data_IF_261671167166
#
_entry.id   IF_261671167166
#
_cell.length_a   1.000
_cell.length_b   1.000
_cell.length_c   1.000
_cell.angle_alpha   90.00
_cell.angle_beta   90.00
_cell.angle_gamma   90.00
#
_symmetry.space_group_name_H-M   'P 1'
#
loop_
_entity.id
_entity.type
_entity.pdbx_description
1 polymer ?
#
# COMPACT_ATOMS: atom_id res chain seq x y z
N UNK A 1 -19.17 -23.11 35.22
CA UNK A 1 -19.41 -21.14 34.76
C UNK A 1 -18.03 -20.93 34.92
N UNK A 2 -17.51 -20.55 35.92
CA UNK A 2 -16.10 -19.68 36.33
C UNK A 2 -14.85 -20.06 35.58
N UNK A 3 -14.42 -20.96 35.61
CA UNK A 3 -13.53 -21.89 34.53
C UNK A 3 -13.72 -21.59 33.04
N UNK A 4 -14.93 -21.92 32.83
CA UNK A 4 -15.54 -21.36 31.14
C UNK A 4 -14.99 -19.91 30.81
N UNK A 5 -15.71 -19.30 31.98
CA UNK A 5 -15.12 -17.88 31.87
C UNK A 5 -13.43 -17.48 31.87
N UNK A 6 -13.26 -17.79 32.51
CA UNK A 6 -11.57 -17.75 32.59
C UNK A 6 -10.79 -18.47 31.38
N UNK A 7 -10.90 -19.76 30.80
CA UNK A 7 -11.11 -20.05 29.33
C UNK A 7 -11.27 -18.84 28.04
N UNK A 8 -12.86 -18.82 27.89
CA UNK A 8 -12.88 -17.54 27.11
C UNK A 8 -12.16 -16.18 27.38
N UNK A 9 -11.62 -15.85 28.23
CA UNK A 9 -10.97 -14.79 29.03
C UNK A 9 -9.63 -14.97 27.85
N UNK A 10 -9.08 -16.21 28.23
CA UNK A 10 -7.61 -16.53 28.02
C UNK A 10 -8.24 -16.92 26.23
N UNK A 11 -8.93 -17.30 25.85
CA UNK A 11 -8.86 -17.49 24.56
C UNK A 11 -8.51 -15.98 23.59
N UNK A 12 -9.62 -14.31 24.26
CA UNK A 12 -9.91 -13.46 23.66
C UNK A 12 -8.49 -12.50 23.94
N UNK A 13 -8.15 -13.29 24.83
CA UNK A 13 -6.12 -12.40 25.02
C UNK A 13 -5.79 -12.86 24.36
N UNK A 14 -5.82 -14.11 23.66
CA UNK A 14 -5.03 -14.16 22.78
C UNK A 14 -5.18 -13.90 21.41
N UNK A 15 -6.57 -13.38 21.29
CA UNK A 15 -6.90 -12.79 19.99
C UNK A 15 -6.32 -11.54 20.17
N UNK A 16 -6.42 -10.84 21.37
CA UNK A 16 -6.07 -9.50 21.49
C UNK A 16 -4.20 -9.78 21.77
N UNK A 17 -3.36 -10.75 21.29
CA UNK A 17 -2.32 -10.77 21.45
C UNK A 17 -1.86 -11.20 19.50
N UNK A 18 -2.64 -10.55 18.84
CA UNK A 18 -2.87 -11.86 17.26
C UNK A 18 -2.24 -11.00 16.03
N UNK A 19 -2.24 -9.74 16.58
CA UNK A 19 -1.36 -8.72 15.68
C UNK A 19 -0.24 -9.10 15.36
N UNK A 20 0.23 -10.10 14.91
CA UNK A 20 2.02 -10.51 14.99
C UNK A 20 2.47 -9.54 13.53
N UNK A 21 1.48 -8.77 12.78
CA UNK A 21 2.33 -7.90 11.50
C UNK A 21 1.77 -6.94 11.63
N UNK A 22 2.80 -5.27 11.64
CA UNK A 22 2.48 -4.29 11.29
C UNK A 22 2.88 -3.86 9.95
N UNK A 23 2.02 -2.83 9.25
CA UNK A 23 1.86 -2.34 7.71
C UNK A 23 3.63 -2.26 7.22
N UNK A 24 4.45 -2.29 8.04
CA UNK A 24 6.05 -2.08 7.63
C UNK A 24 6.12 -3.46 7.64
N UNK A 25 5.87 -4.49 8.14
CA UNK A 25 5.92 -6.11 8.11
C UNK A 25 5.42 -6.17 6.72
N UNK A 26 4.46 -6.00 6.41
CA UNK A 26 3.81 -6.86 5.16
C UNK A 26 4.40 -6.01 4.27
N UNK A 27 4.85 -4.75 4.35
CA UNK A 27 5.60 -4.01 2.87
C UNK A 27 6.61 -5.31 2.60
N UNK A 28 7.68 -5.80 3.56
CA UNK A 28 8.80 -6.43 3.04
C UNK A 28 8.50 -7.33 2.16
N UNK A 29 6.78 -8.13 2.24
CA UNK A 29 6.43 -9.33 1.42
C UNK A 29 6.15 -8.73 0.27
N UNK A 30 6.51 -9.76 -0.84
CA UNK A 30 5.69 -9.76 -2.14
C UNK A 30 4.29 -10.53 -1.97
N UNK A 31 3.50 -9.70 -2.90
CA UNK A 31 2.15 -9.98 -2.40
C UNK A 31 1.31 -10.02 -4.08
N UNK A 32 1.87 -9.88 -4.98
CA UNK A 32 1.61 -10.06 -6.23
C UNK A 32 1.03 -8.12 -6.71
N UNK A 33 2.45 -7.49 -6.29
CA UNK A 33 1.97 -6.37 -7.08
C UNK A 33 2.32 -6.25 -8.03
N UNK A 34 1.67 -5.93 -8.95
CA UNK A 34 2.00 -5.64 -10.96
C UNK A 34 3.52 -5.01 -10.72
N UNK A 35 4.46 -6.26 -12.07
CA UNK A 35 5.96 -5.81 -11.99
C UNK A 35 5.97 -5.20 -12.75
N UNK A 36 6.74 -4.08 -13.03
CA UNK A 36 7.57 -3.69 -14.65
C UNK A 36 8.04 -4.20 -14.86
N UNK A 37 7.76 -3.51 -16.21
CA UNK A 37 8.07 -4.22 -17.32
C UNK A 37 9.25 -3.61 -18.02
N UNK A 38 10.31 -4.17 -18.91
CA UNK A 38 10.89 -3.52 -20.11
C UNK A 38 10.79 -4.33 -21.44
N UNK A 39 10.85 -3.59 -22.11
CA UNK A 39 10.73 -3.86 -23.43
C UNK A 39 11.63 -3.56 -24.07
N UNK A 40 12.56 -4.52 -24.79
CA UNK A 40 13.99 -4.56 -25.25
C UNK A 40 13.67 -4.31 -26.48
N UNK A 41 13.65 -3.58 -27.66
CA UNK A 41 13.15 -3.24 -29.20
C UNK A 41 14.79 -3.17 -29.64
N UNK A 42 14.76 -4.64 -30.74
CA UNK A 42 16.28 -4.72 -31.55
C UNK A 42 15.67 -4.72 -32.67
N UNK A 43 16.70 -4.33 -33.07
CA UNK A 43 16.26 -4.25 -35.13
C UNK A 43 16.13 -5.71 -35.92
N UNK A 44 15.25 -5.70 -36.68
CA UNK A 44 15.13 -6.96 -37.48
C UNK A 44 16.23 -7.64 -37.74
N UNK A 45 17.11 -6.60 -37.98
CA UNK A 45 18.42 -7.35 -38.69
C UNK A 45 19.74 -7.76 -37.76
N UNK A 46 19.11 -7.73 -36.62
CA UNK A 46 20.18 -7.84 -35.12
C UNK A 46 21.03 -9.39 -35.23
N UNK A 47 22.28 -9.39 -35.32
CA UNK A 47 23.06 -10.17 -35.39
C UNK A 47 22.92 -11.20 -34.20
N UNK A 48 22.98 -12.97 -34.41
CA UNK A 48 22.41 -13.49 -33.27
C UNK A 48 23.30 -13.37 -32.06
N UNK A 49 24.71 -13.29 -32.22
CA UNK A 49 25.72 -12.96 -30.91
C UNK A 49 25.14 -11.62 -30.24
N UNK A 50 24.60 -10.67 -31.34
CA UNK A 50 24.56 -9.50 -30.02
C UNK A 50 22.98 -9.61 -29.56
N UNK A 51 21.88 -10.78 -29.97
CA UNK A 51 20.74 -11.16 -29.46
C UNK A 51 21.44 -11.53 -27.91
N UNK A 52 22.24 -12.96 -28.30
CA UNK A 52 22.59 -13.81 -27.20
C UNK A 52 23.51 -12.79 -26.07
N UNK A 53 24.10 -12.11 -26.80
CA UNK A 53 24.86 -10.28 -25.60
C UNK A 53 23.61 -10.18 -24.93
N UNK A 54 22.74 -9.26 -25.56
CA UNK A 54 21.69 -8.33 -24.98
C UNK A 54 20.45 -9.41 -23.76
N UNK A 55 20.36 -10.90 -24.42
CA UNK A 55 19.54 -11.80 -23.51
C UNK A 55 20.35 -12.17 -22.49
N UNK A 56 21.65 -12.55 -22.38
CA UNK A 56 22.29 -12.85 -21.27
C UNK A 56 22.55 -11.89 -19.97
N UNK A 57 22.74 -10.46 -20.57
CA UNK A 57 22.91 -9.48 -19.40
C UNK A 57 21.80 -9.21 -18.71
N UNK A 58 20.70 -9.07 -20.10
CA UNK A 58 19.63 -9.12 -19.45
C UNK A 58 18.49 -9.88 -18.16
N UNK A 59 19.29 -10.87 -18.53
CA UNK A 59 18.83 -12.18 -17.79
C UNK A 59 19.54 -11.88 -16.34
N UNK A 60 21.08 -11.67 -16.19
CA UNK A 60 21.77 -11.49 -15.18
C UNK A 60 21.25 -10.44 -14.32
N UNK A 61 20.96 -8.93 -15.04
CA UNK A 61 20.35 -8.10 -14.53
C UNK A 61 18.84 -8.04 -13.40
N UNK A 62 18.34 -8.99 -14.34
CA UNK A 62 16.85 -8.68 -13.50
C UNK A 62 17.00 -10.34 -12.74
N UNK A 63 17.02 -11.30 -12.91
CA UNK A 63 16.49 -12.36 -12.28
C UNK A 63 16.23 -12.19 -11.29
N UNK A 64 16.91 -11.63 -9.95
CA UNK A 64 16.33 -11.04 -8.78
C UNK A 64 15.89 -10.30 -8.72
N UNK A 65 15.51 -9.40 -9.69
CA UNK A 65 14.41 -8.05 -9.32
C UNK A 65 13.04 -8.05 -10.07
N UNK A 66 12.12 -7.10 -9.39
CA UNK A 66 11.03 -6.85 -9.31
C UNK A 66 10.46 -6.20 -10.91
N UNK A 67 11.37 -6.36 -11.92
CA UNK A 67 11.33 -6.09 -13.38
C UNK A 67 11.28 -7.07 -14.16
N UNK A 68 10.52 -7.40 -14.94
CA UNK A 68 10.30 -8.75 -16.01
C UNK A 68 10.76 -7.70 -17.60
N UNK A 69 11.20 -8.73 -17.98
CA UNK A 69 12.18 -8.44 -19.77
C UNK A 69 11.53 -9.12 -20.33
N UNK A 70 11.38 -8.43 -21.55
CA UNK A 70 10.88 -8.63 -23.28
C UNK A 70 11.53 -8.79 -24.64
N UNK A 71 12.45 -9.43 -24.80
CA UNK A 71 13.22 -9.20 -26.30
C UNK A 71 12.48 -8.87 -27.25
N UNK A 72 12.53 -8.30 -28.11
CA UNK A 72 11.59 -8.48 -29.63
C UNK A 72 12.14 -7.69 -30.53
N UNK A 73 12.07 -7.70 -31.55
CA UNK A 73 11.71 -6.69 -32.83
C UNK A 73 10.36 -6.15 -33.55
N UNK A 74 10.67 -5.02 -33.67
CA UNK A 74 9.49 -4.05 -34.54
C UNK A 74 8.37 -5.22 -34.80
N UNK A 75 8.75 -5.66 -35.28
CA UNK A 75 7.41 -6.95 -36.18
C UNK A 75 6.72 -7.46 -35.40
N UNK A 76 7.72 -8.54 -34.09
CA UNK A 76 6.89 -8.69 -33.22
C UNK A 76 6.46 -8.15 -32.62
N UNK A 77 6.87 -7.05 -31.67
CA UNK A 77 5.77 -6.25 -31.16
C UNK A 77 4.60 -5.80 -31.80
N UNK A 78 4.33 -5.62 -33.20
CA UNK A 78 2.94 -4.89 -33.50
C UNK A 78 1.99 -5.60 -32.85
N UNK A 79 2.27 -6.80 -32.74
CA UNK A 79 1.30 -7.58 -32.72
C UNK A 79 0.28 -8.16 -31.66
N UNK A 80 1.42 -7.75 -30.45
CA UNK A 80 1.72 -7.61 -28.73
C UNK A 80 1.33 -6.63 -28.00
N UNK A 81 1.53 -6.79 -26.48
CA UNK A 81 1.03 -5.92 -25.84
C UNK A 81 2.21 -4.75 -25.55
N UNK A 82 3.04 -4.98 -26.18
CA UNK A 82 4.20 -4.46 -26.24
C UNK A 82 3.70 -2.93 -27.68
N UNK A 83 2.73 -2.79 -28.70
CA UNK A 83 2.09 -2.53 -29.75
C UNK A 83 2.37 -1.00 -28.99
N UNK A 84 2.03 -0.91 -28.01
CA UNK A 84 1.37 0.67 -27.53
C UNK A 84 3.09 1.32 -26.76
N UNK A 85 4.21 0.76 -26.77
CA UNK A 85 5.48 1.19 -26.67
C UNK A 85 6.56 1.13 -27.13
N UNK A 86 6.19 0.62 -29.01
CA UNK A 86 7.43 0.53 -29.74
C UNK A 86 7.56 1.85 -30.27
N UNK A 87 9.11 2.31 -30.26
CA UNK A 87 9.24 3.54 -30.80
C UNK A 87 9.23 3.72 -32.27
N UNK A 88 9.29 5.06 -33.29
CA UNK A 88 8.75 4.78 -34.44
C UNK A 88 9.84 4.14 -35.25
N UNK A 89 11.11 4.45 -35.01
CA UNK A 89 12.22 3.69 -35.10
C UNK A 89 13.17 3.10 -34.48
N UNK A 90 13.79 1.92 -34.98
CA UNK A 90 14.48 1.15 -34.21
C UNK A 90 16.10 0.58 -35.07
N UNK A 91 16.62 1.87 -35.19
CA UNK A 91 17.98 1.55 -35.71
C UNK A 91 19.19 1.27 -34.78
N UNK A 92 18.37 1.29 -33.33
CA UNK A 92 19.76 0.65 -32.82
C UNK A 92 19.00 0.21 -31.16
N UNK A 93 19.60 -1.14 -30.70
CA UNK A 93 19.21 -1.67 -29.39
C UNK A 93 18.37 -0.13 -28.44
N UNK A 94 16.67 -0.24 -28.11
CA UNK A 94 16.49 0.54 -27.62
C UNK A 94 15.46 0.05 -25.87
N UNK A 95 15.70 0.11 -25.07
CA UNK A 95 14.80 -0.29 -23.71
C UNK A 95 13.81 0.63 -23.84
N UNK A 96 12.43 0.14 -23.70
CA UNK A 96 11.04 1.11 -23.12
C UNK A 96 10.72 0.35 -21.87
N UNK A 97 10.55 1.36 -20.46
CA UNK A 97 10.70 0.97 -19.31
C UNK A 97 8.97 1.30 -18.87
N UNK A 98 7.93 0.29 -18.15
CA UNK A 98 6.88 0.38 -18.09
C UNK A 98 6.74 0.53 -16.93
N UNK A 99 5.87 1.14 -16.48
CA UNK A 99 5.36 0.83 -15.08
C UNK A 99 4.45 -0.14 -15.02
N UNK A 100 3.95 -0.75 -13.48
CA UNK A 100 3.42 -2.14 -13.24
C UNK A 100 1.64 -1.79 -13.48
N UNK A 101 1.28 -0.72 -13.59
CA UNK A 101 0.14 -0.61 -14.02
C UNK A 101 -0.49 0.11 -15.48
N UNK A 102 0.43 -0.18 -16.49
CA UNK A 102 0.96 -0.90 -18.14
C UNK A 102 0.67 1.22 -18.29
N UNK A 103 0.50 2.39 -17.63
CA UNK A 103 -0.19 3.54 -17.79
C UNK A 103 1.38 4.42 -18.68
N UNK A 104 2.16 4.48 -18.33
CA UNK A 104 3.80 5.24 -18.24
C UNK A 104 4.73 4.28 -18.95
N UNK A 105 5.49 4.89 -19.83
CA UNK A 105 6.96 4.23 -20.24
C UNK A 105 7.88 5.91 -19.99
N UNK A 106 9.00 5.18 -19.76
CA UNK A 106 10.80 5.96 -20.19
C UNK A 106 11.14 5.05 -21.06
N UNK A 107 12.10 5.55 -21.74
CA UNK A 107 13.19 5.34 -22.59
C UNK A 107 14.24 5.09 -22.02
N UNK A 108 14.69 3.91 -22.17
CA UNK A 108 15.84 3.88 -21.00
C UNK A 108 16.78 2.91 -22.40
N UNK A 109 18.30 3.68 -22.28
CA UNK A 109 19.49 3.96 -23.55
C UNK A 109 20.38 3.14 -23.32
N UNK A 110 20.30 1.85 -24.29
CA UNK A 110 21.03 0.92 -24.04
C UNK A 110 22.04 0.61 -25.39
N UNK A 111 22.53 1.77 -25.44
CA UNK A 111 23.64 2.13 -26.91
C UNK A 111 24.51 3.18 -26.44
N UNK A 112 25.69 3.25 -26.77
CA UNK A 112 26.65 4.55 -26.32
C UNK A 112 27.66 4.63 -27.29
N UNK A 113 27.85 5.41 -28.48
CA UNK A 113 28.88 5.40 -28.96
C UNK A 113 30.35 5.71 -29.05
N UNK A 114 30.78 4.88 -29.33
CA UNK A 114 32.25 4.15 -29.02
C UNK A 114 32.09 3.75 -27.95
N UNK A 115 31.33 3.17 -26.92
CA UNK A 115 31.57 1.86 -26.49
C UNK A 115 31.57 0.71 -27.14
N UNK A 116 31.89 -0.63 -26.47
CA UNK A 116 31.17 -2.45 -27.17
C UNK A 116 30.05 -1.75 -26.42
N UNK A 117 29.39 -3.16 -27.32
CA UNK A 117 27.79 -3.11 -26.98
C UNK A 117 27.62 -3.91 -25.74
N UNK A 118 28.09 -5.01 -25.54
CA UNK A 118 28.31 -5.67 -24.22
C UNK A 118 28.60 -4.47 -23.04
N UNK A 119 29.20 -3.87 -22.81
CA UNK A 119 29.04 -2.77 -21.89
C UNK A 119 27.86 -1.82 -21.83
N UNK A 120 27.58 -0.73 -23.34
CA UNK A 120 26.55 -0.08 -23.51
C UNK A 120 25.21 -0.81 -22.68
N UNK A 121 25.15 -2.05 -23.29
CA UNK A 121 24.14 -2.89 -22.80
C UNK A 121 24.07 -3.17 -20.82
N UNK A 122 25.47 -2.94 -20.63
CA UNK A 122 25.21 -3.40 -19.36
C UNK A 122 25.12 -1.96 -18.28
N UNK A 123 25.68 -0.87 -18.90
CA UNK A 123 25.32 0.56 -18.30
C UNK A 123 24.16 0.63 -18.20
N UNK A 124 23.51 0.23 -19.66
CA UNK A 124 21.76 1.05 -19.47
C UNK A 124 20.80 -0.02 -18.77
N UNK A 125 21.23 -0.98 -18.77
CA UNK A 125 20.16 -1.62 -17.92
C UNK A 125 20.41 -2.03 -16.79
N UNK A 126 21.43 -1.91 -16.17
CA UNK A 126 21.94 -1.71 -14.62
C UNK A 126 21.34 -0.27 -13.98
N UNK A 127 21.40 1.06 -15.25
CA UNK A 127 20.29 2.26 -15.13
C UNK A 127 19.30 2.02 -14.46
N UNK A 128 18.27 1.09 -14.79
CA UNK A 128 16.88 0.77 -14.48
C UNK A 128 16.78 0.28 -13.04
N UNK A 129 17.89 -0.25 -12.53
CA UNK A 129 18.02 -0.62 -10.81
C UNK A 129 18.37 -0.28 -9.78
N UNK A 130 19.90 0.66 -10.42
CA UNK A 130 20.74 1.13 -9.80
C UNK A 130 20.85 2.34 -10.18
N UNK A 131 21.21 2.94 -8.78
CA UNK A 131 21.29 4.48 -9.01
C UNK A 131 22.33 5.13 -7.49
N UNK A 132 22.87 5.79 -7.21
CA UNK A 132 23.37 6.36 -5.94
C UNK A 132 22.72 7.10 -4.79
N UNK A 133 21.57 7.84 -5.12
CA UNK A 133 20.57 8.48 -4.17
C UNK A 133 19.39 7.26 -4.02
N UNK A 134 19.19 6.75 -5.19
CA UNK A 134 18.07 5.08 -4.78
C UNK A 134 18.44 4.20 -3.94
N UNK A 135 19.66 3.95 -3.84
CA UNK A 135 20.62 2.63 -2.87
C UNK A 135 20.72 3.28 -1.50
N UNK A 136 21.23 4.71 -1.46
CA UNK A 136 21.25 5.11 -0.36
C UNK A 136 19.78 5.33 0.70
N UNK A 137 18.49 5.88 -0.23
CA UNK A 137 17.31 5.92 -0.24
C UNK A 137 16.59 4.56 0.62
N UNK A 138 17.22 3.35 -0.27
CA UNK A 138 16.63 1.79 -0.12
C UNK A 138 17.13 1.35 0.98
N UNK A 139 18.47 1.58 1.59
CA UNK A 139 19.09 1.39 2.80
C UNK A 139 18.47 1.71 3.72
N UNK A 140 18.11 3.05 3.84
CA UNK A 140 17.24 3.41 4.86
C UNK A 140 15.65 3.03 4.71
N UNK A 141 14.92 3.02 3.90
CA UNK A 141 13.96 2.77 3.86
C UNK A 141 13.60 0.81 4.49
N UNK A 142 14.68 0.12 4.60
CA UNK A 142 14.94 -1.19 5.01
C UNK A 142 15.47 -1.29 6.67
N UNK A 143 15.81 -0.38 6.78
CA UNK A 143 16.33 0.03 8.24
C UNK A 143 15.47 1.08 9.32
N UNK A 144 14.74 1.76 8.37
CA UNK A 144 14.02 2.84 9.79
C UNK A 144 12.57 2.43 9.01
N UNK A 145 11.50 2.73 10.35
CA UNK A 145 10.17 3.05 10.21
C UNK A 145 9.63 3.52 8.78
N UNK A 146 10.55 4.06 8.07
CA UNK A 146 10.26 4.44 6.71
C UNK A 146 10.86 5.93 6.72
N UNK A 147 10.63 5.89 4.90
CA UNK A 147 11.42 7.16 4.57
C UNK A 147 10.59 8.21 3.91
N UNK A 148 10.79 10.12 4.05
CA UNK A 148 9.77 11.02 3.86
C UNK A 148 10.73 11.52 2.54
N UNK A 149 10.37 11.15 1.45
CA UNK A 149 11.64 11.27 0.17
C UNK A 149 10.57 12.55 -0.21
N UNK A 150 11.71 14.14 -0.16
CA UNK A 150 11.61 14.99 -0.74
C UNK A 150 12.00 15.12 -1.95
N UNK A 151 11.25 15.27 -2.68
CA UNK A 151 12.12 16.45 -4.06
C UNK A 151 11.97 17.47 -4.28
N UNK A 152 13.05 18.53 -4.30
CA UNK A 152 12.64 19.75 -4.00
C UNK A 152 12.40 20.42 -5.71
N UNK A 153 11.24 21.19 -5.47
CA UNK A 153 10.80 22.03 -6.39
C UNK A 153 11.51 23.06 -6.63
N UNK A 154 11.13 24.34 -7.85
CA UNK A 154 12.03 25.35 -8.13
C UNK A 154 11.87 26.76 -6.40
N UNK A 155 10.58 26.20 -5.83
CA UNK A 155 10.01 26.91 -4.73
C UNK A 155 11.14 27.11 -3.46
N UNK A 156 12.56 27.94 -3.22
CA UNK A 156 13.33 27.19 -2.29
C UNK A 156 12.79 27.60 -1.32
N UNK A 157 11.80 28.92 -0.69
CA UNK A 157 11.04 28.93 0.37
C UNK A 157 9.96 27.60 1.06
N UNK A 158 9.78 27.30 -0.23
CA UNK A 158 8.62 26.20 -0.05
C UNK A 158 9.31 24.78 0.00
N UNK A 159 9.97 24.23 -0.45
CA UNK A 159 11.30 23.25 -0.10
C UNK A 159 11.75 23.05 1.26
N UNK A 160 12.11 24.79 2.07
CA UNK A 160 12.11 24.51 3.39
C UNK A 160 11.05 24.47 4.20
N UNK A 161 10.19 25.10 3.91
CA UNK A 161 8.94 24.93 4.77
C UNK A 161 7.88 22.94 4.89
N UNK A 162 8.80 22.76 3.58
CA UNK A 162 7.90 21.07 3.51
C UNK A 162 9.18 20.55 4.19
N UNK A 163 10.46 20.75 4.32
CA UNK A 163 11.40 20.17 5.13
C UNK A 163 11.61 20.18 6.62
N UNK A 164 10.84 21.20 7.05
CA UNK A 164 10.66 21.20 8.30
C UNK A 164 9.26 21.39 8.88
N UNK A 165 8.75 21.07 7.83
CA UNK A 165 6.62 20.15 8.13
C UNK A 165 7.44 18.48 8.29
N UNK A 166 7.98 17.86 6.95
CA UNK A 166 8.08 16.53 7.31
C UNK A 166 9.45 15.98 8.20
N UNK A 167 10.12 17.40 9.11
CA UNK A 167 10.78 16.97 10.26
C UNK A 167 9.96 16.91 11.67
N UNK A 168 9.20 18.13 11.77
CA UNK A 168 8.02 17.41 12.83
C UNK A 168 7.14 16.25 12.81
N UNK A 169 7.20 16.05 11.26
CA UNK A 169 6.37 14.91 11.13
C UNK A 169 7.13 13.81 12.15
N UNK A 170 8.43 13.89 11.77
CA UNK A 170 9.53 12.57 12.11
C UNK A 170 9.26 12.50 13.42
N UNK A 171 9.38 14.13 13.88
CA UNK A 171 9.20 13.99 16.02
C UNK A 171 8.07 13.60 16.33
N UNK A 172 7.14 13.97 15.89
CA UNK A 172 5.72 13.70 16.40
C UNK A 172 5.40 11.78 16.08
N UNK A 173 6.08 11.36 15.40
CA UNK A 173 6.07 9.93 14.82
C UNK A 173 6.71 9.02 16.23
N UNK A 174 7.90 9.70 15.97
CA UNK A 174 8.77 9.17 16.88
C UNK A 174 8.78 9.32 18.84
N UNK A 175 8.21 10.67 19.34
CA UNK A 175 7.69 10.15 20.64
C UNK A 175 6.14 9.88 20.60
N UNK A 176 5.95 8.80 19.39
CA UNK A 176 4.56 7.75 19.64
C UNK A 176 5.54 5.77 19.59
N UNK A 177 6.58 6.15 19.45
CA UNK A 177 7.36 4.62 19.06
C UNK A 177 7.17 3.37 20.26
N UNK A 178 7.33 4.34 21.08
CA UNK A 178 6.71 3.71 22.61
C UNK A 178 5.60 3.05 22.89
N UNK A 179 4.52 3.36 22.03
CA UNK A 179 2.97 3.31 22.23
C UNK A 179 2.63 1.99 20.96
N UNK A 180 3.73 1.46 20.24
CA UNK A 180 3.60 0.63 18.79
C UNK A 180 3.01 -0.68 19.81
N UNK A 181 2.18 -1.48 18.90
CA UNK A 181 2.31 -2.53 19.31
C UNK A 181 2.76 -4.01 19.00
N UNK A 182 4.11 -3.22 18.13
CA UNK A 182 5.11 -3.99 18.12
C UNK A 182 6.15 -3.06 17.57
N UNK A 183 7.23 -3.46 18.49
CA UNK A 183 8.63 -2.22 18.13
C UNK A 183 8.83 -2.49 16.96
N UNK A 184 9.06 -0.94 16.11
CA UNK A 184 10.24 -0.72 15.68
C UNK A 184 11.38 0.25 16.22
N UNK A 185 12.55 -0.46 15.84
CA UNK A 185 13.57 0.21 16.53
C UNK A 185 14.27 1.74 15.95
N UNK A 186 14.26 2.14 14.94
CA UNK A 186 15.07 2.78 14.04
C UNK A 186 13.39 4.01 13.71
N UNK A 187 13.75 5.24 13.81
CA UNK A 187 12.91 6.36 13.61
C UNK A 187 12.55 6.81 11.96
N UNK A 188 11.43 7.33 11.68
CA UNK A 188 11.26 7.74 10.27
C UNK A 188 12.19 8.25 10.16
N UNK A 189 12.50 8.83 8.90
CA UNK A 189 13.72 9.79 7.58
C UNK A 189 13.39 10.36 7.31
N UNK A 190 14.11 11.91 6.92
CA UNK A 190 13.65 12.47 5.74
C UNK A 190 15.21 12.75 4.78
N UNK A 191 14.86 12.17 3.32
CA UNK A 191 15.43 12.27 2.85
C UNK A 191 15.38 13.56 1.80
N UNK A 192 16.48 13.65 0.96
CA UNK A 192 16.03 15.15 -0.22
C UNK A 192 16.57 14.66 -1.35
N UNK A 193 15.97 14.58 -2.34
CA UNK A 193 16.75 14.84 -4.10
C UNK A 193 16.89 16.35 -4.43
N UNK A 194 17.45 16.90 -4.76
CA UNK A 194 17.28 18.28 -5.11
C UNK A 194 17.11 18.20 -6.46
N UNK A 195 16.67 19.92 -6.48
CA UNK A 195 16.76 19.85 -8.03
C UNK A 195 18.01 19.64 -9.27
N UNK A 196 19.16 19.45 -8.89
CA UNK A 196 19.82 19.32 -9.78
C UNK A 196 20.65 17.78 -9.81
N UNK A 197 20.22 16.97 -8.81
CA UNK A 197 20.24 15.73 -8.82
C UNK A 197 19.38 14.67 -9.94
N UNK A 198 17.93 15.36 -10.04
CA UNK A 198 17.09 15.00 -10.57
C UNK A 198 17.05 14.27 -11.82
N UNK A 199 17.64 14.61 -12.69
CA UNK A 199 18.37 14.33 -14.04
C UNK A 199 19.05 12.77 -14.04
N UNK A 200 19.68 12.61 -12.98
CA UNK A 200 20.19 11.32 -12.79
C UNK A 200 19.23 10.35 -12.12
N UNK A 201 18.77 10.31 -11.31
CA UNK A 201 17.72 9.91 -10.17
C UNK A 201 16.33 9.91 -10.95
N UNK A 202 16.29 9.77 -12.41
CA UNK A 202 15.02 10.32 -13.28
C UNK A 202 14.43 8.99 -13.31
N UNK A 203 14.70 7.68 -13.34
CA UNK A 203 13.98 6.42 -13.59
C UNK A 203 13.42 6.36 -12.10
N UNK A 204 14.36 6.21 -11.39
CA UNK A 204 13.75 6.65 -10.01
C UNK A 204 12.55 7.06 -9.91
N UNK A 205 12.60 9.03 -9.63
CA UNK A 205 11.60 9.35 -9.85
C UNK A 205 10.55 9.17 -10.48
N UNK A 206 10.50 9.24 -11.90
CA UNK A 206 9.32 8.19 -12.38
C UNK A 206 9.05 6.86 -11.85
N UNK A 207 9.78 6.40 -11.64
CA UNK A 207 9.74 5.19 -10.99
C UNK A 207 7.83 5.56 -10.06
N UNK A 208 7.79 6.09 -8.76
CA UNK A 208 7.31 7.14 -7.99
C UNK A 208 6.76 8.00 -8.54
N UNK A 209 6.30 8.21 -9.79
CA UNK A 209 5.04 9.04 -10.09
C UNK A 209 5.97 10.64 -10.16
N UNK A 210 7.06 10.92 -9.83
CA UNK A 210 7.65 12.54 -10.12
C UNK A 210 8.33 12.20 -11.65
N UNK A 211 7.44 12.74 -12.54
CA UNK A 211 7.91 12.91 -13.85
C UNK A 211 9.15 13.88 -13.95
N UNK A 212 8.68 14.98 -13.41
CA UNK A 212 9.45 16.66 -13.96
C UNK A 212 9.38 17.43 -12.20
N UNK A 213 10.26 18.19 -12.53
CA UNK A 213 10.69 19.16 -11.37
C UNK A 213 9.41 20.27 -11.32
N UNK A 214 8.49 20.25 -10.57
CA UNK A 214 7.07 21.37 -10.06
C UNK A 214 7.83 22.42 -9.75
N UNK A 215 6.70 23.47 -9.44
CA UNK A 215 6.78 24.54 -8.78
C UNK A 215 7.35 24.54 -7.38
N UNK A 216 6.93 24.07 -6.81
CA UNK A 216 6.47 23.30 -5.62
C UNK A 216 7.35 21.77 -5.17
N UNK A 217 7.37 21.60 -4.29
CA UNK A 217 8.31 20.38 -3.69
C UNK A 217 7.19 19.53 -3.92
N UNK A 218 7.72 17.74 -3.90
CA UNK A 218 6.69 16.49 -4.26
C UNK A 218 7.27 15.85 -3.47
N UNK A 219 6.14 15.05 -2.33
CA UNK A 219 6.62 14.02 -1.67
C UNK A 219 5.95 12.72 -1.53
N UNK A 220 6.95 11.78 -1.35
CA UNK A 220 6.46 10.30 -1.61
C UNK A 220 6.80 9.67 -0.32
N UNK A 221 5.94 8.77 0.14
CA UNK A 221 6.53 8.08 1.84
C UNK A 221 6.56 6.89 1.37
N UNK A 222 7.58 6.37 1.94
CA UNK A 222 8.69 4.70 1.57
C UNK A 222 8.93 3.85 2.69
N UNK A 223 8.21 3.08 2.71
CA UNK A 223 8.65 2.01 3.54
C UNK A 223 8.76 0.24 3.03
N UNK A 224 9.07 -0.78 3.97
CA UNK A 224 9.15 -2.07 3.42
C UNK A 224 10.48 -2.25 2.68
N UNK A 225 10.01 -3.28 1.57
CA UNK A 225 11.19 -3.38 0.52
C UNK A 225 10.46 -2.39 -0.49
N UNK A 226 11.10 -1.03 0.15
CA UNK A 226 10.61 0.23 -0.79
C UNK A 226 9.47 -0.10 -1.72
N UNK A 227 8.10 0.00 -0.95
CA UNK A 227 7.05 0.27 -1.42
C UNK A 227 6.71 1.80 -1.00
N UNK A 228 5.72 2.51 -1.79
CA UNK A 228 5.17 3.69 -1.95
C UNK A 228 4.13 3.66 -1.02
N UNK A 229 4.11 4.13 0.20
CA UNK A 229 2.72 4.63 0.78
C UNK A 229 1.86 5.78 0.35
N UNK A 230 0.23 5.58 -0.54
CA UNK A 230 -0.54 6.93 -0.55
C UNK A 230 -0.09 6.91 -1.82
N UNK A 231 -0.52 8.08 -2.99
CA UNK A 231 -0.32 8.80 -3.85
C UNK A 231 0.82 9.96 -3.00
N UNK A 232 1.46 10.50 -4.32
CA UNK A 232 2.84 11.51 -4.18
C UNK A 232 1.95 13.15 -4.01
N UNK A 233 2.13 13.57 -2.76
CA UNK A 233 1.84 14.78 -1.96
C UNK A 233 2.56 15.87 -3.03
N UNK A 234 1.37 16.59 -3.08
CA UNK A 234 1.91 18.21 -4.15
C UNK A 234 1.26 18.95 -3.57
N UNK A 235 1.02 20.05 -3.80
CA UNK A 235 0.08 21.32 -3.43
C UNK A 235 -0.70 21.22 -1.81
N UNK A 236 -2.00 21.50 -2.71
CA UNK A 236 -2.95 21.47 -1.35
C UNK A 236 -2.88 20.45 -0.88
N UNK A 237 -2.31 19.01 -1.45
CA UNK A 237 -1.98 17.88 -0.37
C UNK A 237 -1.19 17.79 0.45
N UNK A 238 0.01 18.61 -0.15
CA UNK A 238 1.11 18.60 1.15
C UNK A 238 1.27 19.27 1.94
N UNK A 239 -0.04 19.01 3.04
CA UNK A 239 0.15 19.58 4.64
C UNK A 239 0.47 18.67 5.73
N UNK A 240 0.73 19.12 6.69
CA UNK A 240 1.21 18.19 7.89
C UNK A 240 0.24 17.04 8.63
N UNK A 241 -0.65 17.32 8.19
CA UNK A 241 -2.13 16.23 9.22
C UNK A 241 -2.16 15.08 7.88
N UNK A 242 -1.82 15.67 6.30
CA UNK A 242 -1.94 14.35 5.48
C UNK A 242 -1.01 13.64 5.86
N UNK A 243 0.52 14.09 5.32
CA UNK A 243 1.83 13.34 6.00
C UNK A 243 2.11 12.79 7.42
N UNK A 244 1.54 13.66 8.36
CA UNK A 244 1.50 12.70 9.42
C UNK A 244 0.23 11.47 9.54
N UNK A 245 -0.57 11.67 8.56
CA UNK A 245 -1.69 10.51 8.89
C UNK A 245 -0.97 9.34 7.99
N UNK A 246 -0.83 9.56 6.35
CA UNK A 246 0.43 8.25 5.77
C UNK A 246 1.43 7.73 6.88
N UNK A 247 2.55 8.14 7.11
CA UNK A 247 3.51 8.09 7.91
C UNK A 247 3.30 7.10 8.89
N UNK A 248 2.39 7.76 9.63
CA UNK A 248 1.70 6.60 11.02
C UNK A 248 0.92 5.33 10.59
N UNK A 249 0.43 5.72 9.59
CA UNK A 249 -0.16 3.77 8.92
C UNK A 249 0.59 2.50 8.77
N UNK A 250 2.59 3.05 8.74
CA UNK A 250 3.24 2.15 8.51
C UNK A 250 3.76 1.32 10.09
N UNK A 251 2.67 1.97 10.76
CA UNK A 251 3.36 1.16 12.33
C UNK A 251 1.77 0.81 12.61
N UNK A 252 0.74 0.91 12.26
CA UNK A 252 -0.51 0.11 12.79
C UNK A 252 -0.33 -1.20 12.12
N UNK A 253 -1.15 -1.94 13.08
CA UNK A 253 -1.42 -3.31 12.41
C UNK A 253 -1.93 -4.06 11.22
N UNK A 254 -2.17 -5.02 10.50
CA UNK A 254 -2.63 -4.93 9.27
C UNK A 254 -3.89 -5.37 9.42
N UNK A 255 -4.32 -5.96 10.81
CA UNK A 255 -5.19 -6.76 10.58
C UNK A 255 -6.50 -5.72 11.07
N UNK A 256 -6.34 -4.49 11.31
CA UNK A 256 -7.28 -3.70 12.00
C UNK A 256 -8.11 -2.12 11.35
N UNK A 257 -8.69 -3.63 9.94
CA UNK A 257 -9.46 -2.80 9.03
C UNK A 257 -9.37 -1.89 7.90
N UNK A 258 -7.44 -1.60 7.95
CA UNK A 258 -7.33 -0.46 6.79
C UNK A 258 -7.32 -0.66 5.41
N UNK A 259 -7.52 0.09 4.57
CA UNK A 259 -7.66 -0.37 3.09
C UNK A 259 -6.91 -0.66 2.39
N UNK A 260 -6.67 -2.07 2.01
CA UNK A 260 -5.56 -2.70 1.57
C UNK A 260 -4.86 -2.13 -0.09
N UNK A 261 -5.45 -1.27 -0.55
CA UNK A 261 -4.68 -0.30 -1.65
C UNK A 261 -3.39 0.16 -1.14
N UNK A 262 -3.27 0.45 0.10
CA UNK A 262 -2.43 1.28 0.91
C UNK A 262 -1.09 0.57 1.14
N UNK A 263 -1.28 -1.01 1.52
CA UNK A 263 -0.71 -1.69 1.92
C UNK A 263 0.15 -2.57 0.43
N UNK A 264 -0.51 -2.49 -0.56
CA UNK A 264 -0.38 -3.06 -1.89
C UNK A 264 0.59 -1.93 -2.86
N UNK A 265 1.00 -0.86 -2.15
CA UNK A 265 1.57 0.34 -3.23
C UNK A 265 2.95 -0.55 -3.91
N UNK A 266 3.05 1.00 -4.82
CA UNK A 266 4.29 0.61 -6.11
C UNK A 266 5.49 -0.17 -5.12
N UNK A 267 6.26 -0.50 -5.81
CA UNK A 267 7.45 -1.26 -5.70
C UNK A 267 8.83 0.14 -6.20
N UNK A 268 9.93 -0.05 -5.68
CA UNK A 268 10.64 0.72 -6.66
C UNK A 268 11.77 -0.22 -7.74
N UNK A 269 12.08 -0.11 -8.47
CA UNK A 269 12.46 -0.59 -9.19
C UNK A 269 14.24 -1.31 -8.65
N UNK A 270 14.27 -2.09 -8.37
CA UNK A 270 15.62 -3.14 -7.65
C UNK A 270 15.62 -4.41 -7.53
N UNK A 271 17.50 -4.40 -7.20
CA UNK A 271 17.35 -5.97 -6.79
C UNK A 271 17.29 -6.31 -5.92
N UNK A 272 17.23 -8.00 -5.75
CA UNK A 272 16.38 -8.02 -4.60
C UNK A 272 17.73 -9.78 -4.02
N UNK A 273 18.92 -9.84 -4.63
CA UNK A 273 19.57 -10.85 -4.44
C UNK A 273 19.62 -11.54 -2.84
N UNK A 274 20.28 -12.17 -3.06
CA UNK A 274 20.24 -13.46 -1.47
C UNK A 274 21.61 -12.40 -0.43
N UNK A 275 22.09 -11.78 -0.33
CA UNK A 275 22.67 -11.34 0.67
C UNK A 275 22.05 -9.90 1.56
N UNK A 276 21.14 -9.46 0.36
CA UNK A 276 20.10 -8.18 0.53
C UNK A 276 18.99 -9.08 1.93
N UNK A 277 18.30 -10.32 0.91
CA UNK A 277 17.58 -11.47 1.63
C UNK A 277 17.84 -11.38 3.04
N UNK A 278 19.18 -12.40 3.27
CA UNK A 278 19.78 -12.99 4.26
C UNK A 278 19.83 -11.95 5.76
N UNK A 279 20.61 -10.48 5.33
CA UNK A 279 20.14 -9.48 6.03
C UNK A 279 18.71 -9.07 6.56
N UNK A 280 17.90 -9.17 5.84
CA UNK A 280 16.46 -8.21 6.13
C UNK A 280 15.66 -10.29 7.33
N UNK A 281 15.74 -11.37 6.66
CA UNK A 281 15.54 -12.48 7.26
C UNK A 281 15.94 -12.32 9.06
N UNK A 282 17.57 -11.90 9.39
CA UNK A 282 17.51 -11.92 10.54
C UNK A 282 16.89 -10.24 11.33
N UNK A 283 17.32 -9.72 10.90
CA UNK A 283 16.55 -8.27 10.66
C UNK A 283 15.16 -8.20 11.56
N UNK A 284 14.12 -8.67 10.82
CA UNK A 284 12.77 -9.36 10.90
C UNK A 284 12.04 -9.98 11.64
N UNK A 285 13.43 -11.19 12.20
CA UNK A 285 12.60 -12.04 12.61
C UNK A 285 12.03 -13.24 12.35
N UNK A 286 11.84 -13.34 10.93
CA UNK A 286 10.88 -13.51 9.76
C UNK A 286 11.80 -14.02 8.50
N UNK A 287 11.84 -15.08 7.43
CA UNK A 287 11.93 -14.78 6.17
C UNK A 287 10.46 -14.42 5.26
N UNK A 288 10.33 -13.37 4.76
CA UNK A 288 9.84 -11.99 3.69
C UNK A 288 9.21 -13.12 2.50
N UNK A 289 10.04 -14.08 1.89
CA UNK A 289 10.04 -15.29 0.74
C UNK A 289 9.41 -16.41 1.31
N UNK A 290 9.46 -16.94 2.75
CA UNK A 290 8.61 -18.26 2.86
C UNK A 290 7.33 -18.20 2.73
N UNK A 291 6.89 -19.23 1.90
CA UNK A 291 5.54 -19.21 1.45
C UNK A 291 4.32 -19.19 2.56
N UNK A 292 4.96 -19.81 3.62
CA UNK A 292 4.15 -19.91 4.61
C UNK A 292 3.76 -18.74 5.35
N UNK A 293 4.29 -17.67 5.55
CA UNK A 293 4.30 -16.18 5.95
C UNK A 293 3.63 -15.70 4.72
N UNK A 294 4.26 -15.60 3.37
CA UNK A 294 3.21 -15.41 2.09
C UNK A 294 1.91 -15.60 2.49
N UNK A 295 1.67 -16.54 2.77
CA UNK A 295 0.08 -17.38 2.54
C UNK A 295 -0.71 -16.54 3.73
N UNK A 296 0.39 -16.30 4.70
CA UNK A 296 -0.19 -15.88 6.31
C UNK A 296 -0.75 -14.01 6.45
N UNK A 297 0.35 -13.37 5.37
CA UNK A 297 -0.25 -12.07 5.41
C UNK A 297 -1.10 -12.32 4.10
N UNK A 298 -0.78 -12.81 3.09
CA UNK A 298 -2.18 -12.87 1.92
C UNK A 298 -3.44 -13.18 2.68
N UNK A 299 -3.68 -14.13 3.49
CA UNK A 299 -5.17 -14.46 4.22
C UNK A 299 -5.40 -13.23 5.25
N UNK A 300 -4.52 -12.57 5.90
CA UNK A 300 -5.09 -11.66 6.73
C UNK A 300 -5.02 -9.98 5.41
N UNK A 301 -4.62 -9.87 4.51
CA UNK A 301 -5.21 -9.30 3.35
C UNK A 301 -6.46 -9.90 2.44
N UNK A 302 -6.68 -11.08 2.80
CA UNK A 302 -8.06 -11.71 2.51
C UNK A 302 -9.48 -11.43 3.51
N UNK A 303 -9.01 -11.55 4.37
CA UNK A 303 -10.00 -11.94 5.58
C UNK A 303 -10.87 -10.37 6.09
N UNK A 304 -10.29 -9.55 5.97
CA UNK A 304 -10.94 -8.11 6.12
C UNK A 304 -12.03 -7.54 4.81
N UNK A 305 -13.10 -8.73 4.82
CA UNK A 305 -14.00 -8.33 3.35
C UNK A 305 -14.68 -7.08 3.89
N UNK A 306 -16.05 -6.90 2.89
CA UNK A 306 -16.61 -6.19 3.44
C UNK A 306 -17.51 -6.46 4.93
N UNK A 307 -17.34 -5.63 6.06
CA UNK A 307 -18.31 -5.54 6.69
C UNK A 307 -17.79 -5.22 8.30
N UNK A 308 -16.66 -5.48 8.32
CA UNK A 308 -15.64 -4.66 10.13
C UNK A 308 -15.08 -3.73 10.08
N UNK A 309 -14.90 -3.09 8.85
CA UNK A 309 -13.99 -1.49 8.80
C UNK A 309 -14.77 -0.55 9.13
N UNK A 310 -16.25 -0.69 9.19
CA UNK A 310 -17.16 0.98 9.45
C UNK A 310 -17.56 1.12 10.85
N UNK A 311 -17.06 0.87 11.84
CA UNK A 311 -17.42 1.56 13.25
C UNK A 311 -16.12 0.93 14.28
N UNK A 312 -15.23 1.00 13.67
CA UNK A 312 -14.13 1.48 15.12
C UNK A 312 -13.60 2.54 14.98
N UNK A 313 -13.74 3.44 13.26
CA UNK A 313 -13.22 5.12 13.51
C UNK A 313 -13.79 6.02 13.87
N UNK A 314 -14.42 5.59 15.10
CA UNK A 314 -15.40 6.98 15.79
C UNK A 314 -13.88 7.55 16.66
N UNK A 315 -14.32 9.06 16.63
CA UNK A 315 -13.30 9.84 17.59
C UNK A 315 -11.71 10.45 16.80
N UNK A 316 -11.40 9.99 15.28
CA UNK A 316 -10.82 10.80 14.58
C UNK A 316 -11.62 10.99 13.56
N UNK A 317 -11.97 12.45 13.20
CA UNK A 317 -12.80 12.70 11.94
C UNK A 317 -11.95 13.05 10.29
N UNK A 318 -12.80 12.58 9.59
CA UNK A 318 -12.51 12.09 8.01
C UNK A 318 -11.88 10.52 7.83
N UNK A 319 -12.61 10.20 7.04
CA UNK A 319 -11.54 8.79 6.82
C UNK A 319 -10.59 9.10 5.76
N UNK A 320 -9.32 8.30 5.98
CA UNK A 320 -8.03 8.88 5.53
C UNK A 320 -8.16 9.14 3.72
N UNK A 321 -9.16 8.01 3.08
CA UNK A 321 -9.57 7.94 1.36
C UNK A 321 -10.06 9.46 1.29
N UNK A 322 -10.72 9.85 2.53
CA UNK A 322 -12.07 11.21 2.00
C UNK A 322 -10.51 12.28 2.23
N UNK A 323 -9.57 12.38 3.22
CA UNK A 323 -8.81 13.09 3.56
C UNK A 323 -7.74 13.62 2.17
N UNK A 324 -7.69 12.27 1.57
CA UNK A 324 -6.46 12.42 0.43
C UNK A 324 -7.07 12.64 -1.10
N UNK A 325 -8.62 12.30 -1.09
CA UNK A 325 -9.34 12.62 -2.08
C UNK A 325 -9.69 14.11 -2.23
N UNK A 326 -9.55 14.91 -0.55
CA UNK A 326 -9.69 16.04 -0.78
C UNK A 326 -11.20 16.62 -0.71
N UNK A 327 -11.98 15.78 -0.61
CA UNK A 327 -13.56 16.21 -0.55
C UNK A 327 -13.95 16.31 0.82
N UNK A 328 -14.09 17.64 1.41
CA UNK A 328 -14.33 18.24 2.56
C UNK A 328 -15.86 19.00 2.57
N UNK A 329 -17.03 18.06 3.01
CA UNK A 329 -18.14 18.54 2.92
C UNK A 329 -17.99 19.63 4.01
N UNK A 330 -17.80 20.77 3.63
CA UNK A 330 -17.54 22.27 4.96
C UNK A 330 -19.22 22.42 5.25
N UNK A 331 -19.49 22.20 6.85
CA UNK A 331 -20.23 22.23 7.24
C UNK A 331 -21.49 24.18 7.43
N UNK A 332 -21.99 24.45 5.76
CA UNK A 332 -22.29 25.57 6.21
C UNK A 332 -23.18 26.27 6.87
N UNK A 333 -22.64 27.14 7.86
CA UNK A 333 -23.46 27.91 9.33
C UNK A 333 -23.95 28.63 8.46
N UNK A 334 -25.14 28.41 8.01
CA UNK A 334 -26.75 29.64 7.95
C UNK A 334 -26.07 30.59 8.82
N UNK A 335 -25.62 31.80 8.31
CA UNK A 335 -25.94 33.14 9.29
C UNK A 335 -27.36 33.01 9.50
N UNK A 336 -27.63 33.64 10.42
CA UNK A 336 -29.03 34.28 10.86
C UNK A 336 -29.01 35.07 10.15
N UNK A 337 -29.82 35.71 9.43
CA UNK A 337 -30.48 36.89 8.31
C UNK A 337 -31.16 37.70 9.48
N UNK A 338 -30.86 38.70 10.01
CA UNK A 338 -31.32 39.61 10.92
C UNK A 338 -32.76 39.74 10.60
N UNK A 339 -33.96 39.88 10.69
CA UNK A 339 -35.05 40.81 9.53
C UNK A 339 -35.34 41.69 9.63
N UNK A 340 -34.34 42.98 9.24
CA UNK A 340 -35.14 44.19 9.81
C UNK A 340 -36.15 44.75 8.48
N UNK A 341 -37.20 44.59 9.31
CA UNK A 341 -38.39 45.30 8.73
C UNK A 341 -39.88 46.25 9.16
N UNK A 342 -40.08 46.99 8.38
CA UNK A 342 -41.01 48.16 9.66
C UNK A 342 -42.44 47.34 9.91
N UNK A 343 -43.09 48.04 10.45
CA UNK A 343 -44.62 48.01 10.80
C UNK A 343 -45.25 48.94 9.96
N UNK A 344 -46.89 48.55 9.39
CA UNK A 344 -47.88 48.07 10.33
C UNK A 344 -49.25 47.37 9.56
N UNK A 345 -49.37 46.16 10.54
CA UNK A 345 -50.77 46.77 11.03
C UNK A 345 -51.17 45.22 11.78
N UNK A 346 -52.20 45.54 12.34
CA UNK A 346 -53.16 44.64 13.39
C UNK A 346 -53.85 43.41 12.47
N UNK A 347 -54.07 41.80 12.73
CA UNK A 347 -55.12 41.66 13.86
C UNK A 347 -55.43 40.87 14.70
N UNK A 348 -56.41 40.32 15.43
CA UNK A 348 -55.95 39.20 16.53
C UNK A 348 -56.76 38.27 16.44
N UNK A 349 -55.97 36.90 16.48
CA UNK A 349 -56.50 36.09 17.05
C UNK A 349 -55.81 34.77 17.75
N UNK A 350 -56.20 34.37 19.04
CA UNK A 350 -55.93 32.99 19.85
C UNK A 350 -57.20 32.88 20.68
N UNK A 351 -57.23 31.34 21.51
CA UNK A 351 -56.61 30.77 21.64
C UNK A 351 -56.69 28.62 21.65
N UNK A 352 -56.41 28.14 22.15
CA UNK A 352 -56.91 26.68 22.65
C UNK A 352 -57.16 25.21 21.73
N UNK A 353 -57.18 23.92 22.72
CA UNK A 353 -56.67 22.91 21.79
C UNK A 353 -57.42 21.91 22.35
N UNK A 354 -56.72 20.31 22.12
CA UNK A 354 -57.22 18.96 22.16
C UNK A 354 -57.69 18.17 21.28
N UNK A 355 -57.57 16.73 21.07
CA UNK A 355 -58.21 15.96 21.65
C UNK A 355 -57.41 14.57 21.43
N UNK A 356 -57.38 13.69 22.09
CA UNK A 356 -56.84 12.32 22.03
C UNK A 356 -58.13 11.58 21.88
N UNK A 357 -57.67 10.21 20.88
CA UNK A 357 -58.71 8.44 21.31
C UNK A 357 -58.18 7.60 20.05
N UNK A 358 -58.04 6.34 20.56
CA UNK A 358 -57.50 5.34 19.75
C UNK A 358 -58.58 4.35 19.76
N UNK A 359 -59.16 3.11 18.86
CA UNK A 359 -58.31 2.76 18.62
C UNK A 359 -58.98 1.61 17.23
N UNK A 360 -57.97 0.01 16.91
CA UNK A 360 -58.03 -0.90 15.39
C UNK A 360 -58.79 -1.90 15.69
N UNK A 361 -59.56 -2.80 15.47
CA UNK A 361 -58.28 -3.24 14.38
C UNK A 361 -59.33 -3.92 13.65
N UNK A 362 -59.18 -5.00 12.02
CA UNK A 362 -58.46 -6.27 12.21
C UNK A 362 -57.92 -7.03 10.80
N UNK A 363 -57.64 -8.47 10.97
CA UNK A 363 -57.69 -8.95 9.75
C UNK A 363 -56.32 -9.05 8.85
N UNK A 364 -55.84 -10.02 8.48
CA UNK A 364 -55.78 -11.51 8.99
C UNK A 364 -54.74 -12.33 8.18
N UNK A 365 -53.50 -13.32 8.81
CA UNK A 365 -52.70 -14.22 7.73
C UNK A 365 -52.24 -14.50 6.75
N UNK A 366 -51.11 -15.10 6.48
CA UNK A 366 -50.39 -16.15 6.36
C UNK A 366 -49.25 -16.60 6.65
N UNK A 367 -48.13 -17.76 7.62
CA UNK A 367 -47.74 -18.88 6.97
C UNK A 367 -46.38 -19.03 6.05
N UNK A 368 -45.06 -19.07 6.33
CA UNK A 368 -44.17 -19.98 8.09
C UNK A 368 -42.79 -20.28 7.29
N UNK A 369 -42.20 -20.26 8.58
CA UNK A 369 -40.89 -21.12 8.67
C UNK A 369 -39.39 -20.54 8.28
N UNK A 370 -38.22 -20.60 8.53
CA UNK A 370 -37.45 -21.65 9.38
C UNK A 370 -36.52 -21.44 10.44
N UNK A 371 -36.47 -21.78 11.48
CA UNK A 371 -35.00 -21.44 12.23
C UNK A 371 -33.99 -21.80 12.16
N UNK A 372 -33.07 -21.85 12.13
CA UNK A 372 -31.79 -22.07 11.64
C UNK A 372 -31.33 -22.81 13.25
N UNK A 373 -31.05 -22.30 14.26
CA UNK A 373 -30.99 -22.84 15.69
C UNK A 373 -31.24 -24.56 16.01
N UNK A 374 -32.20 -25.15 15.10
CA UNK A 374 -32.32 -26.70 15.61
C UNK A 374 -31.41 -27.47 15.30
N UNK A 375 -30.74 -27.25 13.83
CA UNK A 375 -29.67 -27.95 13.37
C UNK A 375 -28.13 -28.29 14.42
N UNK A 376 -28.30 -27.43 14.71
CA UNK A 376 -26.58 -27.68 15.65
C UNK A 376 -26.85 -28.74 17.01
N UNK A 377 -28.10 -28.55 17.19
CA UNK A 377 -28.23 -29.18 18.52
C UNK A 377 -28.16 -30.90 18.16
N UNK A 378 -29.03 -31.19 16.91
CA UNK A 378 -29.21 -32.98 16.63
C UNK A 378 -27.40 -33.43 15.71
N UNK A 379 -26.66 -32.42 15.25
CA UNK A 379 -25.42 -33.01 14.76
C UNK A 379 -23.87 -33.02 15.82
N UNK A 380 -24.32 -32.25 16.98
CA UNK A 380 -23.15 -32.11 17.78
C UNK A 380 -23.15 -32.80 19.06
N UNK A 381 -24.38 -33.19 19.83
CA UNK A 381 -24.44 -34.24 20.88
C UNK A 381 -24.03 -35.51 20.39
N UNK A 382 -24.42 -36.08 19.39
CA UNK A 382 -23.97 -37.40 19.11
C UNK A 382 -22.62 -37.76 18.49
N UNK A 383 -21.75 -37.53 18.55
CA UNK A 383 -20.33 -37.07 18.01
C UNK A 383 -19.52 -37.45 19.52
N UNK A 384 -19.94 -36.30 20.06
CA UNK A 384 -19.13 -36.52 21.38
C UNK A 384 -19.67 -37.47 22.33
N UNK A 385 -20.59 -38.22 22.31
CA UNK A 385 -20.98 -39.56 23.07
C UNK A 385 -20.23 -40.18 22.23
N UNK A 386 -19.64 -40.63 20.51
CA UNK A 386 -19.08 -41.28 20.29
C UNK A 386 -17.57 -41.41 20.73
N UNK A 387 -17.13 -40.54 20.50
CA UNK A 387 -16.12 -40.28 20.73
C UNK A 387 -15.46 -40.56 22.61
N UNK A 388 -16.71 -40.02 23.39
CA UNK A 388 -16.12 -40.63 24.37
C UNK A 388 -16.40 -42.08 24.95
N UNK A 389 -16.89 -42.72 23.62
CA UNK A 389 -16.96 -44.18 24.13
C UNK A 389 -15.92 -44.91 23.67
N UNK A 390 -15.44 -44.72 22.23
CA UNK A 390 -13.98 -44.90 21.43
C UNK A 390 -12.92 -44.97 22.49
N UNK A 391 -12.62 -43.42 23.28
CA UNK A 391 -11.91 -43.49 24.54
C UNK A 391 -12.03 -44.45 25.61
N UNK A 392 -13.34 -44.90 26.48
CA UNK A 392 -13.47 -45.72 27.00
C UNK A 392 -12.95 -47.37 26.74
N UNK A 393 -13.32 -47.74 25.47
CA UNK A 393 -13.38 -48.80 24.94
C UNK A 393 -11.40 -49.06 24.61
N UNK A 394 -11.20 -47.72 23.86
CA UNK A 394 -9.03 -48.42 23.79
C UNK A 394 -8.52 -48.27 25.43
N UNK A 395 -9.46 -47.51 26.00
CA UNK A 395 -8.43 -47.45 27.45
C UNK A 395 -8.18 -48.89 27.98
N UNK A 396 -9.58 -50.09 27.63
CA UNK A 396 -9.37 -51.36 28.34
C UNK A 396 -8.57 -52.40 27.53
N UNK A 397 -7.54 -51.97 26.87
CA UNK A 397 -7.12 -52.97 25.59
C UNK A 397 -5.90 -52.93 26.16
N UNK A 398 -5.10 -52.00 26.98
CA UNK A 398 -3.74 -51.73 27.54
C UNK A 398 -3.44 -52.18 28.52
N UNK A 399 -3.85 -53.03 29.65
CA UNK A 399 -3.94 -53.29 31.09
C UNK A 399 -3.52 -55.17 31.35
#
# INVERSE_FOLDING_TARGET
MRKLATILSLVLAIDALACRFNVRDVGFVDLGSDPYRLYIFVPENTPRANLEIIQSTAYATYLESNIKFEIQTPSKAADGEAKAFLPKEVAEPIGVFVSGDGKRSVPVKLTKKGQPLAVSIWDGLESVIDSPRRNAVLAKVYEHYGVILVVEGKNAAENDRIKKQAARVVATITARMDRLEKEIKEAPVVEVIAGKDFAAEKTFLWSLGVDAIAETPQVVVLYGRGRQMGPVLRDERLDEHSLTAIVNTIGLNCECGLDRKWMQGTMIPQSWDEDVRKHFADHLGFDPESPAIRVEMSQILAKGGKGQGANRNAQIGGTLDELLMGYREGALKIAEATPTNAAPKKTVSAPAPEKKASPSPPVVESKTGYSIVGWMIMAGVPILIGGAIILLLGRRSNS
#
